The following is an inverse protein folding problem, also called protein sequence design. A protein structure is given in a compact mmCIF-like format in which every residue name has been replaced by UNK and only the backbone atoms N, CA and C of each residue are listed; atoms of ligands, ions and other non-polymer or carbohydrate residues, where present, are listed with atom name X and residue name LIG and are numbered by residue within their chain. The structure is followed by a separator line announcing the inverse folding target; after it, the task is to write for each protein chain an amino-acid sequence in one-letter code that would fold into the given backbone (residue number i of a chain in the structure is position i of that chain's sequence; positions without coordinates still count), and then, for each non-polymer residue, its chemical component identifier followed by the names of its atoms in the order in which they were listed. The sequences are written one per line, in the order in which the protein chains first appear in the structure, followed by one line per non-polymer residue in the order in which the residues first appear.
data_IF_288233195773
#
_entry.id   IF_288233195773
#
_cell.length_a   1.000
_cell.length_b   1.000
_cell.length_c   1.000
_cell.angle_alpha   90.00
_cell.angle_beta   90.00
_cell.angle_gamma   90.00
#
_symmetry.space_group_name_H-M   'P 1'
#
loop_
_entity.id
_entity.type
_entity.pdbx_description
1 polymer ?
#
# COMPACT_ATOMS: atom_id res chain seq x y z
N UNK A 1 -12.88 13.80 10.90
CA UNK A 1 -13.05 14.83 12.16
C UNK A 1 -14.11 15.66 12.09
N UNK A 2 -13.86 17.08 10.98
CA UNK A 2 -14.95 18.01 10.39
C UNK A 2 -16.41 17.53 10.42
N UNK A 3 -16.66 16.26 9.57
CA UNK A 3 -17.57 16.23 8.90
C UNK A 3 -18.61 15.35 9.78
N UNK A 4 -17.99 14.60 10.88
CA UNK A 4 -18.33 13.62 12.13
C UNK A 4 -18.15 14.02 13.49
N UNK A 5 -17.27 15.32 13.69
CA UNK A 5 -17.36 15.97 15.21
C UNK A 5 -16.11 15.40 15.96
N UNK A 6 -15.91 14.36 14.90
CA UNK A 6 -14.77 13.26 15.93
C UNK A 6 -13.11 13.47 16.23
N UNK A 7 -12.49 13.18 17.44
CA UNK A 7 -11.55 13.47 17.27
C UNK A 7 -10.60 13.03 15.87
N UNK A 8 -8.98 13.44 15.91
CA UNK A 8 -7.95 12.95 15.23
C UNK A 8 -7.76 11.33 14.85
N UNK A 9 -8.12 11.31 16.71
CA UNK A 9 -7.54 9.27 16.23
C UNK A 9 -8.40 8.38 16.35
N UNK A 10 -9.97 8.94 16.67
CA UNK A 10 -11.11 8.46 15.95
C UNK A 10 -10.91 8.38 14.47
N UNK A 11 -11.10 9.89 13.97
CA UNK A 11 -11.10 9.34 12.43
C UNK A 11 -9.96 8.70 11.93
N UNK A 12 -8.16 8.55 12.40
CA UNK A 12 -7.36 7.25 11.48
C UNK A 12 -7.60 6.22 11.97
N UNK A 13 -8.82 5.80 13.06
CA UNK A 13 -9.27 4.38 13.53
C UNK A 13 -10.10 3.90 12.03
N UNK A 14 -10.83 5.19 11.74
CA UNK A 14 -11.87 4.90 10.64
C UNK A 14 -11.10 4.61 9.36
N UNK A 15 -10.25 5.61 9.44
CA UNK A 15 -9.20 5.24 7.89
C UNK A 15 -8.70 4.05 7.74
N UNK A 16 -8.46 3.65 9.03
CA UNK A 16 -7.36 2.20 9.19
C UNK A 16 -8.65 1.28 8.83
N UNK A 17 -9.98 1.28 9.25
CA UNK A 17 -11.01 0.24 8.87
C UNK A 17 -11.30 0.16 7.63
N UNK A 18 -11.34 1.67 6.91
CA UNK A 18 -11.89 1.71 5.48
C UNK A 18 -10.61 0.81 4.84
N UNK A 19 -9.30 0.80 4.98
CA UNK A 19 -8.09 0.36 4.18
C UNK A 19 -8.04 -1.04 4.40
N UNK A 20 -8.47 -2.08 5.63
CA UNK A 20 -8.79 -2.91 5.85
C UNK A 20 -9.77 -3.57 4.83
N UNK A 21 -10.47 -2.66 4.67
CA UNK A 21 -12.05 -3.17 4.11
C UNK A 21 -11.44 -3.33 2.85
N UNK A 22 -10.99 -2.20 2.09
CA UNK A 22 -10.17 -1.74 0.52
C UNK A 22 -9.51 -2.88 0.43
N UNK A 23 -8.26 -3.85 1.23
CA UNK A 23 -8.07 -5.07 0.76
C UNK A 23 -8.85 -6.54 0.70
N UNK A 24 -9.99 -6.04 1.22
CA UNK A 24 -10.68 -7.56 1.34
C UNK A 24 -11.34 -7.28 -0.02
N UNK A 25 -11.86 -6.02 -0.36
CA UNK A 25 -12.34 -5.93 -1.84
C UNK A 25 -11.64 -6.14 -3.03
N UNK A 26 -10.18 -5.60 -2.63
CA UNK A 26 -9.00 -6.13 -3.82
C UNK A 26 -8.62 -7.34 -3.74
N UNK A 27 -8.97 -7.95 -2.70
CA UNK A 27 -8.57 -9.68 -2.72
C UNK A 27 -9.75 -10.50 -3.42
N UNK A 28 -11.10 -9.66 -3.45
CA UNK A 28 -12.24 -10.69 -3.48
C UNK A 28 -12.24 -10.25 -5.14
N UNK A 29 -11.93 -9.60 -6.05
CA UNK A 29 -11.67 -8.59 -6.80
C UNK A 29 -10.58 -9.38 -7.73
N UNK A 30 -9.97 -10.45 -7.38
CA UNK A 30 -8.88 -11.14 -8.34
C UNK A 30 -9.33 -12.53 -8.18
N UNK A 31 -10.28 -12.87 -7.16
CA UNK A 31 -10.97 -14.42 -7.26
C UNK A 31 -11.58 -14.61 -9.05
N UNK A 32 -11.60 -15.79 -9.20
CA UNK A 32 -12.15 -16.43 -10.87
C UNK A 32 -13.49 -16.24 -10.62
N UNK A 33 -14.12 -16.15 -11.49
CA UNK A 33 -13.79 -16.01 -12.67
C UNK A 33 -13.40 -14.40 -12.76
N UNK A 34 -12.31 -13.75 -13.19
CA UNK A 34 -12.32 -12.43 -13.26
C UNK A 34 -13.20 -11.49 -14.50
N UNK A 35 -13.18 -10.18 -14.66
CA UNK A 35 -14.11 -9.28 -15.31
C UNK A 35 -12.78 -8.98 -16.57
N UNK A 36 -11.51 -8.74 -15.76
CA UNK A 36 -10.44 -8.74 -16.60
C UNK A 36 -9.03 -9.34 -16.67
N UNK A 37 -8.23 -9.42 -17.26
CA UNK A 37 -7.03 -10.54 -17.34
C UNK A 37 -6.47 -10.05 -15.87
N UNK A 38 -5.93 -11.04 -15.23
CA UNK A 38 -5.00 -11.35 -14.60
C UNK A 38 -3.52 -10.61 -14.57
N UNK A 39 -3.33 -10.25 -15.67
CA UNK A 39 -2.46 -9.13 -15.76
C UNK A 39 -2.79 -8.01 -15.70
N UNK A 40 -3.79 -7.61 -15.73
CA UNK A 40 -4.20 -5.67 -15.44
C UNK A 40 -4.37 -5.51 -13.72
N UNK A 41 -5.03 -7.01 -13.12
CA UNK A 41 -5.16 -6.87 -12.18
C UNK A 41 -4.26 -6.89 -11.16
N UNK A 42 -3.08 -7.41 -11.46
CA UNK A 42 -1.92 -7.70 -10.94
C UNK A 42 -1.29 -6.12 -11.01
N UNK A 43 -1.21 -5.51 -11.81
CA UNK A 43 -0.89 -4.08 -11.45
C UNK A 43 -1.34 -3.27 -11.01
N UNK A 44 -3.32 -3.07 -10.40
CA UNK A 44 -3.72 -2.61 -9.75
C UNK A 44 -3.38 -3.16 -8.65
N UNK A 45 -3.37 -4.45 -7.86
CA UNK A 45 -2.86 -4.99 -6.57
C UNK A 45 -1.66 -4.71 -6.15
N UNK A 46 -0.38 -4.50 -7.33
CA UNK A 46 0.40 -3.79 -7.08
C UNK A 46 0.65 -2.16 -6.47
N UNK A 47 -0.64 -1.57 -7.10
CA UNK A 47 -0.07 -0.36 -6.88
C UNK A 47 -0.55 -0.15 -5.34
N UNK A 48 -1.59 -0.70 -4.60
CA UNK A 48 -1.80 -1.47 -3.60
C UNK A 48 -0.93 -1.57 -2.58
N UNK A 49 -0.19 -2.46 -2.86
CA UNK A 49 0.90 -3.13 -2.09
C UNK A 49 2.20 -1.89 -1.75
N UNK A 50 2.27 -1.23 -3.60
CA UNK A 50 3.28 0.18 -3.14
C UNK A 50 2.63 0.83 -1.68
N UNK A 51 1.70 0.83 -1.87
CA UNK A 51 1.30 2.10 -0.68
C UNK A 51 1.61 1.78 0.73
N UNK A 52 1.29 0.17 0.95
CA UNK A 52 1.79 -0.22 2.30
C UNK A 52 3.35 -0.64 2.57
N UNK A 53 4.38 -0.01 1.13
CA UNK A 53 5.45 -0.16 1.60
C UNK A 53 6.00 1.37 1.36
N UNK A 54 5.71 2.42 0.62
CA UNK A 54 6.31 3.44 1.00
C UNK A 54 6.14 4.51 2.14
N UNK A 55 4.67 3.82 2.46
CA UNK A 55 4.47 4.91 3.59
C UNK A 55 4.32 4.12 4.88
N UNK A 56 5.00 2.65 5.17
CA UNK A 56 5.18 1.99 5.96
C UNK A 56 5.42 3.23 7.51
N UNK A 57 5.41 2.57 8.68
CA UNK A 57 5.30 2.95 9.87
C UNK A 57 5.46 4.47 10.13
N UNK A 58 3.77 4.63 9.17
CA UNK A 58 3.39 6.15 9.13
C UNK A 58 3.87 7.36 8.56
N UNK A 59 5.49 6.79 7.86
CA UNK A 59 6.04 8.35 7.80
C UNK A 59 6.37 8.33 5.70
N UNK A 60 6.32 9.35 5.48
CA UNK A 60 6.54 9.66 4.00
C UNK A 60 7.49 9.40 3.30
N UNK A 61 7.70 8.46 2.76
CA UNK A 61 8.94 7.19 2.35
C UNK A 61 9.01 7.75 1.02
N UNK A 62 8.37 8.39 0.50
CA UNK A 62 8.95 8.64 -1.03
C UNK A 62 9.44 10.48 -0.90
N UNK A 63 8.84 11.03 -0.19
CA UNK A 63 9.38 12.78 -0.11
C UNK A 63 10.82 12.56 0.90
N UNK A 64 10.67 12.11 2.25
CA UNK A 64 11.93 11.47 2.76
C UNK A 64 12.17 9.62 2.32
N UNK A 65 13.09 9.81 1.49
CA UNK A 65 13.21 8.05 1.21
C UNK A 65 14.33 7.84 1.80
N UNK A 66 15.41 8.16 2.62
CA UNK A 66 16.91 7.44 3.61
C UNK A 66 16.14 6.53 4.11
N UNK A 67 15.37 6.44 4.63
CA UNK A 67 14.77 5.07 5.75
C UNK A 67 13.80 4.35 5.29
N UNK A 68 12.92 4.42 4.02
CA UNK A 68 12.29 3.80 3.16
C UNK A 68 12.66 2.80 1.32
N UNK A 69 12.80 3.99 0.92
CA UNK A 69 12.98 3.93 -0.75
C UNK A 69 14.22 3.81 -0.78
N UNK A 70 15.25 3.83 0.08
CA UNK A 70 16.68 4.04 -0.48
C UNK A 70 17.40 2.52 -0.18
N UNK A 71 16.93 1.78 1.23
CA UNK A 71 17.26 0.38 1.22
C UNK A 71 16.53 -0.65 -0.06
N UNK A 72 15.72 -0.01 -0.15
CA UNK A 72 15.00 -1.17 -1.24
C UNK A 72 15.29 -0.77 -2.56
N UNK A 73 15.59 0.39 -3.21
CA UNK A 73 16.63 0.56 -4.22
C UNK A 73 17.83 0.32 -4.50
N UNK A 74 18.16 0.41 -3.35
CA UNK A 74 20.05 -0.69 -3.46
C UNK A 74 20.06 -1.68 -3.21
N UNK A 75 18.76 -2.45 -2.99
CA UNK A 75 18.53 -3.86 -2.81
C UNK A 75 18.39 -4.73 -4.11
N UNK A 76 17.45 -3.49 -4.77
CA UNK A 76 16.63 -3.80 -5.68
C UNK A 76 17.31 -3.75 -7.30
N UNK A 77 18.28 -2.71 -7.22
CA UNK A 77 18.83 -2.04 -8.37
C UNK A 77 20.30 -2.06 -8.64
N UNK A 78 21.08 -2.15 -7.05
CA UNK A 78 22.23 -1.52 -7.13
C UNK A 78 23.25 -2.79 -6.60
N UNK A 79 22.67 -3.42 -5.64
CA UNK A 79 23.48 -4.70 -5.06
C UNK A 79 23.04 -5.99 -5.39
N UNK A 80 23.98 -6.26 -6.18
CA UNK A 80 24.10 -7.86 -6.54
C UNK A 80 23.19 -8.92 -5.30
N UNK A 81 22.52 -10.06 -5.79
CA UNK A 81 22.25 -11.11 -4.68
C UNK A 81 23.46 -11.45 -4.80
N UNK A 82 25.03 -11.88 -3.63
CA UNK A 82 26.02 -12.72 -3.70
C UNK A 82 25.36 -14.11 -4.07
N UNK A 83 26.18 -15.13 -4.94
CA UNK A 83 25.79 -16.32 -5.05
C UNK A 83 26.89 -17.32 -4.94
#
# INVERSE_FOLDING_TARGET
MRDHGVSTEEAMEKFQEMAEIAWKDLNEGILRPTPVSMKILTRILNLARIMGVIYNHNQDGYTHPEKVLKPHIMALFVDSIKI
#
